data_IF_011060497599
#
_entry.id   IF_011060497599
#
_cell.length_a   1.000
_cell.length_b   1.000
_cell.length_c   1.000
_cell.angle_alpha   90.00
_cell.angle_beta   90.00
_cell.angle_gamma   90.00
#
_symmetry.space_group_name_H-M   'P 1'
#
loop_
_entity.id
_entity.type
_entity.pdbx_description
1 polymer ?
#
# COMPACT_ATOMS: atom_id res chain seq x y z
N UNK A 1 5.16 19.84 3.57
CA UNK A 1 4.11 19.60 4.13
C UNK A 1 3.69 17.84 4.13
N UNK A 2 3.90 16.74 3.07
CA UNK A 2 3.75 15.90 3.06
C UNK A 2 4.02 14.69 4.12
N UNK A 3 5.64 15.09 5.05
CA UNK A 3 6.03 14.50 6.04
C UNK A 3 5.12 14.51 7.23
N UNK A 4 4.42 16.03 7.16
CA UNK A 4 3.52 16.27 8.55
C UNK A 4 2.86 15.46 8.20
N UNK A 5 2.43 14.84 6.69
CA UNK A 5 1.01 13.87 7.29
C UNK A 5 1.03 12.82 7.39
N UNK A 6 1.67 12.30 6.82
CA UNK A 6 2.67 11.46 7.36
C UNK A 6 2.83 10.24 8.63
N UNK A 7 3.83 11.46 9.40
CA UNK A 7 4.07 11.82 10.99
C UNK A 7 2.41 11.72 11.96
N UNK A 8 1.59 12.01 11.35
CA UNK A 8 0.32 12.07 11.55
C UNK A 8 -0.45 11.12 11.47
N UNK A 9 -0.59 10.21 10.63
CA UNK A 9 -1.28 8.87 10.00
C UNK A 9 -0.20 7.96 10.93
N UNK A 10 1.44 8.57 11.06
CA UNK A 10 1.69 6.96 11.89
C UNK A 10 1.67 7.07 13.28
N UNK A 11 0.91 8.23 13.70
CA UNK A 11 0.57 8.52 15.42
C UNK A 11 -0.81 8.22 15.27
N UNK A 12 -1.57 8.07 14.28
CA UNK A 12 -2.77 7.53 14.50
C UNK A 12 -2.94 6.12 14.43
N UNK A 13 -1.74 5.54 13.51
CA UNK A 13 -1.24 4.09 13.77
C UNK A 13 -1.04 3.54 15.98
N UNK A 14 -0.23 4.44 15.83
CA UNK A 14 0.04 3.90 17.47
C UNK A 14 -1.36 4.47 18.13
N UNK A 15 -1.67 5.07 18.01
CA UNK A 15 -3.22 5.73 19.07
C UNK A 15 -4.42 4.47 19.06
N UNK A 16 -4.70 3.88 17.43
CA UNK A 16 -5.55 2.91 17.29
C UNK A 16 -5.28 1.62 17.77
N UNK A 17 -3.79 1.27 17.30
CA UNK A 17 -2.89 0.50 18.01
C UNK A 17 -3.43 0.03 19.68
N UNK A 18 -2.56 0.89 20.32
CA UNK A 18 -3.30 1.02 21.63
C UNK A 18 -4.39 0.70 22.21
N UNK A 19 -5.61 1.19 21.62
CA UNK A 19 -7.48 0.84 21.95
C UNK A 19 -7.50 -0.65 21.48
N UNK A 20 -6.91 -0.79 20.50
CA UNK A 20 -6.66 -2.60 19.82
C UNK A 20 -6.43 -3.40 20.57
N UNK A 21 -5.40 -2.95 21.20
CA UNK A 21 -4.94 -4.07 21.72
C UNK A 21 -4.23 -4.94 20.90
N UNK A 22 -3.33 -5.93 21.40
CA UNK A 22 -2.33 -6.75 20.45
C UNK A 22 -2.99 -7.95 19.76
N UNK A 23 -4.00 -8.61 19.93
CA UNK A 23 -4.72 -9.51 19.57
C UNK A 23 -5.78 -8.95 18.08
N UNK A 24 -6.25 -8.15 18.23
CA UNK A 24 -7.22 -6.86 16.67
C UNK A 24 -5.80 -6.67 15.85
N UNK A 25 -4.67 -6.11 16.37
CA UNK A 25 -3.80 -5.64 15.41
C UNK A 25 -3.22 -6.57 14.61
N UNK A 26 -3.26 -8.31 15.41
CA UNK A 26 -2.24 -9.20 14.46
C UNK A 26 -3.61 -9.23 13.23
N UNK A 27 -4.64 -9.65 13.77
CA UNK A 27 -5.88 -10.01 12.70
C UNK A 27 -5.62 -8.66 11.71
N UNK A 28 -5.86 -7.26 12.09
CA UNK A 28 -5.74 -6.51 10.82
C UNK A 28 -4.02 -6.60 10.23
N UNK A 29 -3.01 -6.67 10.44
CA UNK A 29 -1.96 -7.32 10.18
C UNK A 29 -1.96 -7.80 9.16
N UNK A 30 -2.35 -9.34 9.63
CA UNK A 30 -2.55 -10.42 8.93
C UNK A 30 -3.67 -9.71 7.24
N UNK A 31 -4.50 -9.24 7.93
CA UNK A 31 -5.59 -8.74 6.78
C UNK A 31 -4.63 -8.41 5.72
N UNK A 32 -3.06 -7.22 6.13
CA UNK A 32 -2.84 -6.63 4.94
C UNK A 32 -1.89 -7.77 4.33
N UNK A 33 -1.82 -8.73 4.86
CA UNK A 33 -0.55 -9.67 4.03
C UNK A 33 -1.56 -10.65 3.58
N UNK A 34 -2.46 -11.05 3.56
CA UNK A 34 -3.79 -11.87 2.97
C UNK A 34 -4.30 -10.87 1.96
N UNK A 35 -4.72 -9.49 1.90
CA UNK A 35 -4.96 -8.78 1.01
C UNK A 35 -4.07 -8.32 0.09
N UNK A 36 -2.45 -8.61 0.17
CA UNK A 36 -0.87 -8.52 -0.85
C UNK A 36 -1.63 -9.77 -1.51
N UNK A 37 -1.29 -11.28 -0.33
CA UNK A 37 -1.36 -12.22 -1.46
C UNK A 37 -2.46 -12.30 -2.16
N UNK A 38 -3.40 -11.95 -2.33
CA UNK A 38 -4.37 -12.18 -3.00
C UNK A 38 -4.38 -11.00 -4.24
N UNK A 39 -3.97 -9.66 -4.14
CA UNK A 39 -3.93 -8.97 -5.09
C UNK A 39 -2.55 -9.78 -5.71
N UNK A 40 -1.20 -9.78 -5.40
CA UNK A 40 -0.48 -10.92 -5.72
C UNK A 40 -0.50 -11.86 -6.72
N UNK A 41 -1.69 -12.82 -6.83
CA UNK A 41 -2.48 -13.82 -7.43
C UNK A 41 -3.47 -13.53 -8.87
N UNK A 42 -4.15 -12.59 -8.33
CA UNK A 42 -4.93 -11.75 -9.62
C UNK A 42 -4.84 -10.83 -9.99
N UNK A 43 -3.42 -10.08 -9.85
CA UNK A 43 -3.41 -8.64 -10.35
C UNK A 43 -3.36 -9.14 -12.32
N UNK A 44 -2.71 -9.62 -12.79
CA UNK A 44 -2.47 -10.57 -14.06
C UNK A 44 -4.11 -10.23 -14.59
N UNK A 45 -4.98 -11.00 -14.26
CA UNK A 45 -6.42 -11.62 -14.84
C UNK A 45 -7.25 -10.37 -14.51
N UNK A 46 -7.16 -9.34 -13.44
CA UNK A 46 -7.47 -8.03 -13.63
C UNK A 46 -6.94 -7.27 -15.17
N UNK A 47 -5.93 -7.49 -15.08
CA UNK A 47 -5.44 -5.97 -16.40
C UNK A 47 -5.80 -6.50 -17.58
N UNK A 48 -5.46 -7.53 -17.61
CA UNK A 48 -6.21 -8.11 -19.39
C UNK A 48 -7.59 -7.60 -19.67
N UNK A 49 -8.59 -7.18 -18.53
CA UNK A 49 -9.85 -6.44 -18.48
C UNK A 49 -9.83 -5.71 -18.40
N UNK A 50 -8.92 -5.07 -17.30
CA UNK A 50 -8.86 -3.43 -17.62
C UNK A 50 -8.22 -2.90 -18.60
N UNK A 51 -7.42 -3.18 -19.03
CA UNK A 51 -6.94 -2.73 -20.46
C UNK A 51 -8.19 -2.40 -21.67
N UNK A 52 -9.33 -3.11 -21.69
CA UNK A 52 -10.61 -3.42 -22.57
C UNK A 52 -11.30 -1.49 -21.40
N UNK A 53 -11.09 -1.21 -20.62
CA UNK A 53 -11.75 -0.24 -20.18
C UNK A 53 -11.66 1.39 -19.77
N UNK A 54 -9.91 0.83 -19.29
CA UNK A 54 -9.16 2.56 -19.35
C UNK A 54 -8.08 2.53 -19.66
N UNK A 55 -8.51 3.71 -21.66
CA UNK A 55 -7.28 3.39 -22.37
C UNK A 55 -6.05 4.26 -21.79
N UNK A 56 -4.57 3.34 -21.75
CA UNK A 56 -3.30 3.81 -21.36
C UNK A 56 -3.52 5.29 -22.00
N UNK A 57 -2.64 6.76 -21.14
CA UNK A 57 -2.30 7.64 -21.34
C UNK A 57 -1.31 7.95 -22.18
N UNK A 58 -1.98 8.29 -23.07
CA UNK A 58 -1.09 8.85 -24.91
C UNK A 58 0.05 9.99 -24.10
N UNK A 59 1.28 10.10 -23.72
CA UNK A 59 1.86 10.79 -23.38
C UNK A 59 2.48 11.14 -25.01
N UNK A 60 2.20 12.75 -24.88
CA UNK A 60 2.45 13.08 -26.29
C UNK A 60 3.81 13.19 -27.61
N UNK A 61 2.98 12.70 -28.68
CA UNK A 61 4.15 12.04 -29.97
C UNK A 61 5.79 12.52 -30.01
N UNK A 62 6.36 12.85 -29.19
CA UNK A 62 7.93 13.11 -29.14
C UNK A 62 9.09 13.08 -27.83
N UNK A 63 8.35 12.81 -27.22
CA UNK A 63 9.20 12.50 -25.97
C UNK A 63 9.87 11.22 -25.40
N UNK A 64 11.43 11.33 -25.62
CA UNK A 64 12.26 9.60 -25.03
C UNK A 64 11.95 9.03 -24.46
N UNK A 65 10.74 9.89 -22.95
CA UNK A 65 10.36 9.07 -22.39
C UNK A 65 9.27 7.90 -22.75
N UNK A 66 8.66 8.38 -23.74
CA UNK A 66 7.55 7.65 -24.53
C UNK A 66 8.19 5.87 -25.52
N UNK A 67 9.24 6.51 -25.96
CA UNK A 67 10.20 5.52 -26.42
C UNK A 67 10.96 4.60 -25.52
N UNK A 68 11.20 4.89 -24.13
CA UNK A 68 11.84 4.31 -23.22
C UNK A 68 10.68 3.21 -22.37
N UNK A 69 9.34 3.67 -22.37
CA UNK A 69 8.00 2.98 -21.28
C UNK A 69 7.37 1.69 -22.97
N UNK A 70 8.06 2.33 -23.84
CA UNK A 70 7.49 1.38 -25.14
C UNK A 70 8.88 0.26 -25.13
N UNK A 71 9.76 0.69 -24.67
CA UNK A 71 10.68 -0.81 -24.61
C UNK A 71 10.66 -1.71 -23.42
N UNK A 72 10.25 -0.80 -22.14
CA UNK A 72 9.86 -1.81 -21.12
C UNK A 72 8.50 -2.13 -20.82
N UNK A 73 8.04 -2.50 -22.20
CA UNK A 73 6.20 -2.38 -21.38
C UNK A 73 5.43 -1.63 -20.61
N UNK A 74 5.95 -0.50 -20.76
CA UNK A 74 5.25 0.84 -19.74
C UNK A 74 3.62 0.73 -19.28
N UNK A 75 3.02 0.36 -20.51
CA UNK A 75 1.12 -0.17 -21.07
C UNK A 75 1.31 -1.43 -20.01
N UNK A 76 1.51 -2.33 -19.81
CA UNK A 76 1.26 -3.74 -19.40
C UNK A 76 1.55 -3.11 -17.82
N UNK A 77 2.85 -2.61 -17.66
CA UNK A 77 3.50 -2.08 -16.16
C UNK A 77 2.29 -1.62 -15.53
N UNK A 78 1.73 -0.54 -15.95
CA UNK A 78 0.73 0.33 -15.88
C UNK A 78 -0.69 -0.57 -15.09
N UNK A 79 -1.17 -1.57 -16.32
CA UNK A 79 -2.19 -1.61 -15.98
C UNK A 79 -2.34 -2.91 -14.80
N UNK A 80 -0.91 -4.00 -14.63
CA UNK A 80 -0.88 -4.83 -13.89
C UNK A 80 -0.72 -4.03 -12.42
N UNK A 81 0.13 -3.16 -12.31
CA UNK A 81 0.21 -2.30 -11.01
C UNK A 81 -1.73 -1.35 -10.53
N UNK A 82 -2.11 -0.92 -11.56
CA UNK A 82 -4.13 -0.28 -10.97
C UNK A 82 -3.89 -1.59 -10.90
N UNK A 83 -4.09 -2.45 -11.70
CA UNK A 83 -5.14 -4.19 -10.94
C UNK A 83 -4.99 -4.52 -9.62
N UNK A 84 -3.25 -4.57 -9.43
CA UNK A 84 -2.52 -4.79 -7.78
C UNK A 84 -3.61 -4.06 -6.79
N UNK A 85 -3.25 -2.89 -6.74
CA UNK A 85 -3.76 -1.82 -5.90
C UNK A 85 -5.30 -2.05 -5.94
N UNK A 86 -6.32 -2.15 -7.01
CA UNK A 86 -7.38 -2.08 -6.96
C UNK A 86 -8.00 -3.71 -5.75
N UNK A 87 -7.16 -4.63 -6.71
CA UNK A 87 -7.08 -5.76 -5.63
C UNK A 87 -7.10 -5.44 -4.03
N UNK A 88 -5.56 -5.14 -4.21
CA UNK A 88 -5.46 -5.16 -2.91
C UNK A 88 -6.15 -4.13 -1.77
N UNK A 89 -6.53 -3.18 -2.51
CA UNK A 89 -7.50 -2.04 -1.68
C UNK A 89 -8.70 -2.41 -1.43
N UNK A 90 -9.29 -2.95 -2.43
CA UNK A 90 -10.62 -3.78 -1.72
C UNK A 90 -10.79 -4.99 -1.01
N UNK A 91 -9.47 -5.32 -1.21
CA UNK A 91 -9.66 -7.06 -0.35
C UNK A 91 -9.58 -6.36 0.68
N UNK A 92 -8.37 -5.45 1.54
CA UNK A 92 -8.20 -5.30 2.45
C UNK A 92 -9.03 -4.38 3.24
N UNK A 93 -9.65 -3.45 2.54
CA UNK A 93 -11.24 -2.90 2.89
C UNK A 93 -12.33 -4.01 3.46
N UNK A 94 -12.40 -4.75 2.71
CA UNK A 94 -13.51 -6.40 3.13
C UNK A 94 -13.20 -6.90 4.27
N UNK A 95 -11.45 -7.16 4.57
CA UNK A 95 -11.26 -7.39 5.84
C UNK A 95 -10.74 -6.73 6.58
N UNK A 96 -10.26 -5.48 6.41
CA UNK A 96 -10.90 -4.82 7.88
C UNK A 96 -12.16 -4.43 7.86
N UNK A 97 -13.62 -4.58 7.65
CA UNK A 97 -14.58 -4.76 7.78
C UNK A 97 -14.69 -5.90 8.48
N UNK A 98 -14.55 -6.85 8.26
CA UNK A 98 -14.40 -8.66 8.98
C UNK A 98 -13.59 -8.09 10.62
N UNK A 99 -12.59 -7.45 10.14
CA UNK A 99 -11.49 -7.87 11.50
C UNK A 99 -12.04 -7.23 12.58
N UNK A 100 -13.02 -5.62 11.97
CA UNK A 100 -12.92 -4.66 13.03
C UNK A 100 -14.38 -5.45 13.49
N UNK A 101 -15.59 -6.57 13.10
CA UNK A 101 -15.86 -7.14 14.03
C UNK A 101 -15.89 -7.71 15.21
N UNK A 102 -14.47 -8.23 14.48
CA UNK A 102 -14.05 -8.93 16.32
C UNK A 102 -13.50 -8.41 17.49
N UNK A 103 -13.26 -6.50 17.11
CA UNK A 103 -13.25 -5.74 17.87
C UNK A 103 -13.73 -6.00 19.88
N UNK A 104 -15.09 -6.43 19.54
CA UNK A 104 -15.24 -7.52 20.89
C UNK A 104 -14.39 -8.25 21.71
N UNK A 105 -13.59 -9.13 21.27
CA UNK A 105 -12.26 -9.58 21.57
C UNK A 105 -10.77 -9.30 22.25
N UNK A 106 -11.28 -7.48 22.04
CA UNK A 106 -9.92 -6.75 22.41
C UNK A 106 -10.10 -6.59 24.36
N UNK A 107 -11.05 -6.83 24.73
CA UNK A 107 -12.01 -6.52 26.02
C UNK A 107 -11.65 -7.47 27.18
N UNK A 108 -10.67 -8.55 26.85
CA UNK A 108 -10.36 -9.56 27.62
C UNK A 108 -9.46 -9.25 28.96
N UNK A 109 -9.49 -8.78 30.26
CA UNK A 109 -8.45 -8.74 30.84
C UNK A 109 -7.04 -9.29 31.17
N UNK A 110 -6.28 -9.60 30.35
CA UNK A 110 -5.07 -10.20 30.27
C UNK A 110 -4.01 -9.55 30.35
N UNK A 111 -3.48 -8.54 31.21
CA UNK A 111 -2.99 -7.30 31.63
C UNK A 111 -2.99 -6.25 29.97
N UNK A 112 -3.25 -5.09 30.84
CA UNK A 112 -4.31 -4.03 30.15
C UNK A 112 -2.59 -3.31 29.37
N UNK A 113 -1.67 -3.02 30.15
CA UNK A 113 -0.15 -2.17 29.49
C UNK A 113 0.45 -3.05 28.66
N UNK A 114 1.31 -4.46 28.88
CA UNK A 114 1.68 -4.87 27.84
C UNK A 114 1.13 -4.80 26.62
N UNK A 115 -0.22 -5.14 26.40
CA UNK A 115 -1.37 -5.23 25.51
C UNK A 115 -1.43 -4.14 24.66
N UNK A 116 -1.38 -3.25 25.20
CA UNK A 116 -1.68 -1.76 24.51
C UNK A 116 -0.12 -1.87 24.02
N UNK A 117 0.90 -1.40 24.51
CA UNK A 117 2.12 -0.83 24.29
C UNK A 117 2.68 -2.18 22.49
N UNK A 118 2.23 -3.58 22.04
CA UNK A 118 2.03 -4.31 21.37
C UNK A 118 1.49 -4.12 20.24
N UNK A 119 0.34 -3.70 21.18
CA UNK A 119 -0.71 -3.08 19.90
C UNK A 119 -0.53 -1.93 19.55
N UNK A 120 -0.14 -0.86 19.33
CA UNK A 120 0.68 0.30 19.64
C UNK A 120 1.66 0.13 18.13
N UNK A 121 2.50 -0.58 18.90
CA UNK A 121 3.91 -1.46 17.99
C UNK A 121 3.49 -1.55 16.56
N UNK A 122 2.32 -2.92 16.83
CA UNK A 122 1.71 -3.46 15.48
C UNK A 122 0.47 -2.59 14.60
N UNK A 123 0.54 -1.38 15.66
CA UNK A 123 -0.85 -0.57 14.83
C UNK A 123 0.20 0.83 13.96
N UNK A 124 1.53 1.00 14.81
CA UNK A 124 2.72 1.48 13.57
C UNK A 124 3.02 0.89 12.62
N UNK A 125 3.23 -0.14 12.05
CA UNK A 125 3.47 -1.43 11.31
C UNK A 125 2.65 -1.54 10.85
N UNK A 126 1.07 -1.57 10.85
CA UNK A 126 -0.19 -1.59 9.66
C UNK A 126 -0.13 -0.32 9.04
N UNK A 127 -0.35 0.70 9.69
CA UNK A 127 -0.46 1.68 9.20
C UNK A 127 0.87 2.36 8.02
N UNK A 128 2.31 2.09 8.40
CA UNK A 128 3.35 1.91 7.90
C UNK A 128 3.25 1.49 6.65
N UNK A 129 2.82 0.24 6.62
CA UNK A 129 2.77 -0.82 5.37
C UNK A 129 1.73 -0.18 4.55
N UNK A 130 0.49 0.37 5.06
CA UNK A 130 -0.45 0.60 3.79
C UNK A 130 0.04 2.18 3.53
N UNK A 131 0.72 2.86 4.46
CA UNK A 131 1.12 4.03 3.11
C UNK A 131 2.36 3.58 2.91
N UNK A 132 3.35 2.64 2.69
CA UNK A 132 4.22 2.31 1.88
C UNK A 132 3.80 2.08 0.77
N UNK A 133 2.44 1.03 1.02
CA UNK A 133 2.11 0.63 -0.84
C UNK A 133 1.53 1.80 -1.16
N UNK A 134 0.60 2.73 -0.56
CA UNK A 134 0.06 4.00 -1.04
C UNK A 134 1.19 4.78 -1.64
N UNK A 135 2.28 5.01 -1.04
CA UNK A 135 3.57 6.42 -1.70
C UNK A 135 4.29 5.22 -2.96
N UNK A 136 4.37 3.96 -2.75
CA UNK A 136 5.05 3.11 -3.94
C UNK A 136 4.08 3.31 -5.76
N UNK A 137 3.31 3.34 -5.17
CA UNK A 137 1.94 3.30 -5.85
C UNK A 137 2.28 4.60 -6.65
N UNK A 138 1.83 5.73 -5.61
CA UNK A 138 1.73 7.01 -6.34
C UNK A 138 3.04 7.16 -6.90
N UNK A 139 4.19 6.72 -6.59
CA UNK A 139 5.19 6.57 -6.87
C UNK A 139 5.73 6.55 -8.82
N UNK A 140 5.16 5.65 -9.33
CA UNK A 140 4.97 4.94 -9.75
C UNK A 140 4.04 5.15 -11.23
N UNK A 141 2.96 6.54 -10.25
CA UNK A 141 2.31 6.99 -11.62
C UNK A 141 3.33 8.37 -12.39
N UNK A 142 2.67 8.69 -13.59
CA UNK A 142 4.17 9.67 -13.84
C UNK A 142 3.29 11.18 -13.90
N UNK A 143 3.14 11.56 -13.35
CA UNK A 143 2.42 12.47 -12.57
C UNK A 143 3.48 13.32 -12.06
N UNK A 144 4.01 14.44 -12.67
CA UNK A 144 4.57 15.63 -12.16
C UNK A 144 4.43 16.09 -10.93
N UNK A 145 3.30 16.67 -10.36
CA UNK A 145 2.93 16.84 -9.14
C UNK A 145 3.08 16.22 -7.90
N UNK A 146 2.53 14.60 -8.69
CA UNK A 146 2.92 13.73 -7.07
C UNK A 146 3.80 13.28 -6.94
N UNK A 147 4.86 12.94 -8.00
CA UNK A 147 6.41 13.33 -7.93
C UNK A 147 7.16 14.15 -7.29
N UNK A 148 7.11 14.77 -7.30
CA UNK A 148 7.35 16.40 -6.46
C UNK A 148 6.88 16.35 -5.35
N UNK A 149 5.91 15.82 -4.75
CA UNK A 149 5.52 16.08 -3.49
C UNK A 149 6.01 14.72 -2.86
N UNK A 150 6.48 13.64 -3.55
CA UNK A 150 7.16 12.61 -2.97
C UNK A 150 8.78 12.79 -2.30
N UNK A 151 9.22 13.24 -3.81
CA UNK A 151 10.51 14.18 -3.67
C UNK A 151 11.11 15.12 -2.67
N UNK A 152 9.94 16.19 -2.09
CA UNK A 152 10.27 16.57 -1.23
C UNK A 152 10.38 16.44 0.49
N UNK A 153 9.53 14.85 0.28
CA UNK A 153 9.28 14.26 1.66
C UNK A 153 10.35 13.25 1.99
N UNK A 154 11.42 13.68 2.70
CA UNK A 154 12.15 12.51 3.03
C UNK A 154 12.04 11.47 3.88
N UNK A 155 10.84 11.35 4.42
CA UNK A 155 9.97 10.05 5.14
C UNK A 155 9.65 9.39 4.15
N UNK A 156 8.72 10.29 3.13
CA UNK A 156 8.01 9.32 1.62
C UNK A 156 9.45 8.24 0.88
N UNK A 157 10.39 9.49 0.34
CA UNK A 157 11.71 8.22 -0.28
C UNK A 157 12.14 7.58 0.72
N UNK A 158 12.25 7.63 1.80
CA UNK A 158 12.99 6.53 2.69
C UNK A 158 12.36 5.51 3.18
N UNK A 159 10.97 5.40 3.14
CA UNK A 159 9.73 4.48 3.29
C UNK A 159 10.17 3.27 1.50
N UNK A 160 10.16 4.55 0.65
CA UNK A 160 9.92 3.54 -0.74
C UNK A 160 11.06 2.94 -0.95
N UNK A 161 12.35 3.52 -0.87
CA UNK A 161 13.74 3.42 -0.94
C UNK A 161 13.99 1.88 0.34
N UNK A 162 14.10 2.03 1.84
CA UNK A 162 14.23 1.12 2.87
C UNK A 162 13.43 -0.05 2.61
N UNK A 163 12.30 0.05 2.16
CA UNK A 163 11.37 -1.63 2.33
C UNK A 163 11.92 -2.49 1.25
N UNK A 164 12.69 -3.17 1.06
CA UNK A 164 12.80 -3.81 0.17
C UNK A 164 12.35 -4.84 -0.27
N UNK A 165 12.08 -5.90 0.31
CA UNK A 165 11.24 -6.88 0.38
C UNK A 165 10.01 -6.27 -0.65
N UNK A 166 8.92 -5.45 -0.35
CA UNK A 166 8.09 -5.23 -1.10
C UNK A 166 7.95 -4.47 -2.13
N UNK A 167 9.14 -3.59 -2.14
CA UNK A 167 9.51 -2.71 -2.99
C UNK A 167 9.82 -4.13 -4.77
N UNK A 168 10.95 -4.86 -4.31
CA UNK A 168 11.57 -5.91 -5.30
C UNK A 168 10.32 -6.77 -5.69
N UNK A 169 9.85 -7.20 -4.89
CA UNK A 169 8.45 -8.00 -5.46
C UNK A 169 7.11 -7.03 -6.23
N UNK A 170 7.26 -5.97 -5.97
CA UNK A 170 6.32 -5.32 -6.64
C UNK A 170 6.69 -4.64 -7.94
N UNK A 171 8.02 -4.36 -8.45
CA UNK A 171 8.97 -4.40 -9.25
C UNK A 171 8.82 -5.36 -10.09
N UNK A 172 9.16 -6.79 -9.49
CA UNK A 172 9.14 -8.12 -10.40
C UNK A 172 8.20 -8.10 -11.11
N UNK A 173 6.62 -8.31 -10.42
CA UNK A 173 5.57 -8.22 -10.77
C UNK A 173 4.85 -6.96 -12.27
N UNK A 174 5.64 -6.18 -11.54
CA UNK A 174 5.07 -5.20 -13.18
C UNK A 174 6.21 -5.10 -14.28
N UNK A 175 7.26 -5.72 -14.54
CA UNK A 175 8.35 -5.73 -14.92
C UNK A 175 8.46 -6.85 -15.83
N UNK A 176 8.35 -7.85 -15.48
CA UNK A 176 7.79 -8.99 -16.02
C UNK A 176 5.98 -9.36 -16.11
#
# INVERSE_FOLDING_TARGET
MLNVIIVILLLTGLIVGLRRGLILQIVHLTSFFIAFLLATLYYEELSARLSLWIPYPTLGDSSALEMFLEMVNGEAAFYKGISFFLIFFVVKLLLHIVGSMLDFLANVPVIKQLNGWLGALFGFFEVYLILFVILYILALLPIEYIQNLIRQSSIATSMIEHTPIFSKKLQDMWLN
#
